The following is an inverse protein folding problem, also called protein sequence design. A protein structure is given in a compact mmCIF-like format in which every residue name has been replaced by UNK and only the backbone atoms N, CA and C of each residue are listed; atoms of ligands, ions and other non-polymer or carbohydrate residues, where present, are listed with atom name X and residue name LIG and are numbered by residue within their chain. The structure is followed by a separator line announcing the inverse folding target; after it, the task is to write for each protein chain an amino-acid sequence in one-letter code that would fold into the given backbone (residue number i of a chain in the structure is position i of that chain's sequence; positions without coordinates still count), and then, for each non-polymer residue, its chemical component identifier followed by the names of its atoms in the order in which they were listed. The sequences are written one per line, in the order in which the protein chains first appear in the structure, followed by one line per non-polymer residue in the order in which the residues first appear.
data_IF_447660670110
#
_entry.id   IF_447660670110
#
_cell.length_a   1.000
_cell.length_b   1.000
_cell.length_c   1.000
_cell.angle_alpha   90.00
_cell.angle_beta   90.00
_cell.angle_gamma   90.00
#
_symmetry.space_group_name_H-M   'P 1'
#
loop_
_entity.id
_entity.type
_entity.pdbx_description
1 polymer ?
#
# COMPACT_ATOMS: atom_id res chain seq x y z
N UNK A 1 5.35 26.40 2.98
CA UNK A 1 4.96 24.69 3.35
C UNK A 1 4.28 24.34 2.42
N UNK A 2 4.07 24.04 1.39
CA UNK A 2 2.75 23.14 0.60
C UNK A 2 3.73 21.96 -0.53
N UNK A 3 4.30 21.35 -0.10
CA UNK A 3 4.62 20.14 -0.84
C UNK A 3 4.26 18.56 -0.67
N UNK A 4 3.15 18.69 -1.65
CA UNK A 4 2.45 17.33 -1.12
C UNK A 4 2.90 16.25 -2.22
N UNK A 5 2.92 14.98 -1.94
CA UNK A 5 3.59 14.13 -2.43
C UNK A 5 3.21 14.04 -4.11
N UNK A 6 3.91 13.58 -5.24
CA UNK A 6 3.32 13.85 -6.57
C UNK A 6 2.53 13.16 -6.55
N UNK A 7 2.04 11.75 -5.76
CA UNK A 7 1.20 11.28 -6.68
C UNK A 7 -0.39 10.72 -6.25
N UNK A 8 -0.22 12.25 -5.51
CA UNK A 8 -1.55 12.98 -4.89
C UNK A 8 -2.87 13.15 -6.09
N UNK A 9 -2.03 13.29 -7.29
CA UNK A 9 -2.89 14.11 -8.50
C UNK A 9 -3.43 13.17 -9.12
N UNK A 10 -2.82 11.83 -8.68
CA UNK A 10 -2.84 10.79 -10.18
C UNK A 10 -3.96 9.89 -8.96
N UNK A 11 -4.35 9.75 -8.34
CA UNK A 11 -5.06 8.87 -7.69
C UNK A 11 -6.67 9.33 -8.36
N UNK A 12 -7.67 8.40 -8.50
CA UNK A 12 -9.21 8.54 -8.89
C UNK A 12 -9.33 8.90 -7.99
N UNK A 13 -9.62 8.74 -7.14
CA UNK A 13 -10.10 9.16 -5.30
C UNK A 13 -9.06 9.37 -4.56
N UNK A 14 -8.93 10.13 -3.64
CA UNK A 14 -8.02 10.51 -2.35
C UNK A 14 -8.31 9.52 -1.68
N UNK A 15 -8.44 8.56 -1.14
CA UNK A 15 -8.68 7.29 -0.43
C UNK A 15 -7.73 6.28 -0.49
N UNK A 16 -7.06 5.91 1.01
CA UNK A 16 -6.33 4.97 1.65
C UNK A 16 -7.10 3.44 1.77
N UNK A 17 -6.90 2.50 1.30
CA UNK A 17 -7.27 1.02 1.69
C UNK A 17 -6.53 0.75 3.16
N UNK A 18 -7.22 0.48 3.95
CA UNK A 18 -6.63 0.62 5.33
C UNK A 18 -6.14 -0.66 5.36
N UNK A 19 -4.82 -1.24 6.06
CA UNK A 19 -4.12 -2.26 6.73
C UNK A 19 -4.94 -3.42 7.28
N UNK A 20 -5.08 -4.61 6.79
CA UNK A 20 -5.38 -5.68 7.42
C UNK A 20 -4.57 -6.92 7.53
N UNK A 21 -4.46 -7.57 8.85
CA UNK A 21 -3.23 -8.02 9.19
C UNK A 21 -3.44 -9.85 8.71
N UNK A 22 -2.62 -10.37 7.56
CA UNK A 22 -2.74 -11.36 7.13
C UNK A 22 -4.05 -11.41 5.95
N UNK A 23 -4.19 -10.08 4.87
CA UNK A 23 -5.53 -10.12 3.87
C UNK A 23 -4.74 -9.16 3.38
N UNK A 24 -4.26 -7.85 3.67
CA UNK A 24 -3.58 -6.99 2.78
C UNK A 24 -2.38 -7.18 2.30
N UNK A 25 -1.96 -8.07 1.20
CA UNK A 25 -0.66 -7.98 0.87
C UNK A 25 -0.22 -7.68 -0.75
N UNK A 26 0.96 -7.78 -1.59
CA UNK A 26 1.02 -7.18 -2.61
C UNK A 26 0.16 -6.99 -3.84
N UNK A 27 -0.08 -8.52 -4.11
CA UNK A 27 -1.53 -8.56 -4.68
C UNK A 27 -2.60 -7.49 -4.55
N UNK A 28 -2.81 -7.24 -3.17
CA UNK A 28 -4.57 -6.23 -3.13
C UNK A 28 -3.61 -4.74 -3.32
N UNK A 29 -2.18 -4.66 -2.82
CA UNK A 29 -2.30 -3.76 -2.95
C UNK A 29 -1.80 -2.74 -4.60
N UNK A 30 -0.81 -3.87 -6.08
CA UNK A 30 -1.42 -3.74 -6.73
C UNK A 30 -2.68 -3.05 -7.51
N UNK A 31 -3.33 -3.97 -7.10
CA UNK A 31 -5.12 -3.94 -7.17
C UNK A 31 -5.28 -2.61 -7.39
N UNK A 32 -4.96 -1.89 -5.81
CA UNK A 32 -5.44 -0.52 -5.47
C UNK A 32 -5.03 0.70 -6.10
N UNK A 33 -3.40 -0.03 -6.85
CA UNK A 33 -2.71 1.18 -7.27
C UNK A 33 -3.42 1.21 -8.78
N UNK A 34 -3.60 0.18 -9.45
CA UNK A 34 -4.76 -0.35 -10.53
C UNK A 34 -5.96 0.80 -10.96
N UNK A 35 -6.74 0.30 -9.53
CA UNK A 35 -7.53 1.14 -9.42
C UNK A 35 -8.38 2.78 -9.04
N UNK A 36 -6.55 3.30 -9.05
CA UNK A 36 -6.46 4.57 -8.47
C UNK A 36 -6.69 4.84 -7.29
N UNK A 37 -6.43 3.76 -6.09
CA UNK A 37 -6.00 4.48 -4.94
C UNK A 37 -5.40 3.92 -4.78
N UNK A 38 -4.49 4.87 -3.11
CA UNK A 38 -3.84 3.93 -2.45
C UNK A 38 -3.67 2.54 -1.51
N UNK A 39 -2.90 1.51 -2.08
CA UNK A 39 -3.29 0.39 -1.22
C UNK A 39 -1.81 0.36 0.25
N UNK A 40 -2.52 -0.33 1.00
CA UNK A 40 -1.45 -0.28 1.77
C UNK A 40 -1.32 -1.77 2.32
N UNK A 41 -0.34 -2.44 3.51
CA UNK A 41 -0.01 -3.75 4.19
C UNK A 41 0.70 -3.56 5.31
N UNK A 42 -0.12 -4.37 6.44
CA UNK A 42 1.23 -4.43 7.64
C UNK A 42 2.27 -5.31 7.38
N UNK A 43 3.19 -4.37 7.89
CA UNK A 43 4.77 -4.99 7.92
C UNK A 43 4.68 -6.03 8.80
N UNK A 44 4.22 -6.22 9.60
CA UNK A 44 4.36 -7.43 10.44
C UNK A 44 3.43 -8.68 9.64
N UNK A 45 3.00 -8.60 8.76
CA UNK A 45 2.44 -9.76 7.82
C UNK A 45 3.50 -10.31 7.50
N UNK A 46 4.67 -10.12 7.54
CA UNK A 46 6.05 -10.92 7.81
C UNK A 46 6.68 -10.80 9.27
N UNK A 47 7.22 -12.11 9.51
CA UNK A 47 7.98 -12.29 11.02
C UNK A 47 8.77 -11.87 11.23
N UNK A 48 9.58 -11.64 10.12
CA UNK A 48 10.84 -11.28 10.36
C UNK A 48 11.27 -9.91 9.43
N UNK A 49 12.21 -8.94 9.37
CA UNK A 49 12.68 -7.73 8.60
C UNK A 49 13.06 -9.07 7.06
N UNK A 50 14.33 -9.49 7.12
CA UNK A 50 15.02 -10.60 6.56
C UNK A 50 13.23 -11.17 5.07
N UNK A 51 12.63 -11.76 5.68
CA UNK A 51 11.18 -12.34 5.83
C UNK A 51 10.38 -11.10 4.74
N UNK A 52 10.16 -9.95 5.31
CA UNK A 52 9.63 -8.75 4.48
C UNK A 52 10.18 -7.98 3.57
N UNK A 53 11.31 -8.43 3.19
CA UNK A 53 12.34 -8.16 2.17
C UNK A 53 12.12 -9.11 1.02
N UNK A 54 12.36 -10.69 1.51
CA UNK A 54 11.96 -11.35 0.75
C UNK A 54 10.09 -11.57 0.05
N UNK A 55 9.81 -10.87 1.13
CA UNK A 55 8.34 -10.68 0.25
C UNK A 55 7.81 -9.69 -0.81
N UNK A 56 9.07 -8.60 -0.67
CA UNK A 56 8.33 -7.19 -1.57
C UNK A 56 9.05 -7.57 -2.97
#
# INVERSE_FOLDING_TARGET
MDQKAPFIDSLSLPVIAAPMFLISGPQLVISCCKAGIVGTFPALNQRTSEGFEAWL
#
